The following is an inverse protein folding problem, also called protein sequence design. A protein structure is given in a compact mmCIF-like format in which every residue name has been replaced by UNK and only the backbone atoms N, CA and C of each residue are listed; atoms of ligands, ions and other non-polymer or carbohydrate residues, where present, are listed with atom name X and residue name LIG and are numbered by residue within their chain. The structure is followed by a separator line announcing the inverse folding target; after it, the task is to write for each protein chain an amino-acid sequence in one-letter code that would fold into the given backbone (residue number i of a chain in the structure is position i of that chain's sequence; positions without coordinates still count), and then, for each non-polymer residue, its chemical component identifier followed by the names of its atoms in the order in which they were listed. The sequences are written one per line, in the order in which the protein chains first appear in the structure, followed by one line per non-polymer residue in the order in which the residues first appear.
data_IF_377238864896
#
_entry.id   IF_377238864896
#
_cell.length_a   1.000
_cell.length_b   1.000
_cell.length_c   1.000
_cell.angle_alpha   90.00
_cell.angle_beta   90.00
_cell.angle_gamma   90.00
#
_symmetry.space_group_name_H-M   'P 1'
#
loop_
_entity.id
_entity.type
_entity.pdbx_description
1 polymer ?
#
# COMPACT_ATOMS: atom_id res chain seq x y z
N UNK A 1 -28.07 -15.79 0.17
CA UNK A 1 -28.18 -15.13 1.60
C UNK A 1 -27.27 -13.62 1.78
N UNK A 2 -27.62 -12.61 1.44
CA UNK A 2 -26.60 -11.77 1.11
C UNK A 2 -26.29 -10.72 2.47
N UNK A 3 -25.09 -10.33 2.44
CA UNK A 3 -24.49 -9.77 3.80
C UNK A 3 -24.78 -8.71 3.24
N UNK A 4 -25.17 -7.60 4.03
CA UNK A 4 -25.23 -6.34 3.86
C UNK A 4 -24.67 -5.45 4.78
N UNK A 5 -23.71 -4.64 4.32
CA UNK A 5 -23.00 -3.72 5.14
C UNK A 5 -23.51 -2.38 5.17
N UNK A 6 -24.04 -2.25 6.07
CA UNK A 6 -24.86 -0.95 6.52
C UNK A 6 -23.43 -0.12 6.89
N UNK A 7 -22.68 1.19 6.34
CA UNK A 7 -22.03 2.31 6.52
C UNK A 7 -22.69 2.94 7.64
N UNK A 8 -22.61 3.49 8.02
CA UNK A 8 -22.68 5.48 9.18
C UNK A 8 -23.34 5.99 8.14
N UNK A 9 -24.72 6.64 8.42
CA UNK A 9 -25.57 7.46 7.34
C UNK A 9 -24.65 9.09 7.66
N UNK A 10 -23.57 9.01 8.72
CA UNK A 10 -23.13 10.73 9.09
C UNK A 10 -21.73 10.00 9.19
N UNK A 11 -21.18 11.20 8.76
CA UNK A 11 -19.04 10.98 9.35
C UNK A 11 -18.99 10.95 10.91
N UNK A 12 -18.24 9.41 11.14
CA UNK A 12 -17.66 9.32 12.17
C UNK A 12 -16.97 10.34 12.88
N UNK A 13 -17.17 11.72 13.14
CA UNK A 13 -15.98 12.73 13.24
C UNK A 13 -15.94 12.71 14.91
N UNK A 14 -14.70 12.31 15.47
CA UNK A 14 -14.58 11.91 16.68
C UNK A 14 -14.08 13.95 17.14
N UNK A 15 -15.05 14.20 17.59
CA UNK A 15 -14.75 15.95 17.53
C UNK A 15 -14.81 15.97 19.06
N UNK A 16 -13.83 15.40 19.74
CA UNK A 16 -14.17 15.57 21.41
C UNK A 16 -14.02 17.20 21.49
N UNK A 17 -13.13 17.67 21.77
CA UNK A 17 -12.77 19.10 21.72
C UNK A 17 -12.82 20.82 20.62
N UNK A 18 -13.21 20.21 19.41
CA UNK A 18 -12.76 20.98 17.92
C UNK A 18 -11.20 21.44 17.72
N UNK A 19 -10.75 20.54 18.23
CA UNK A 19 -9.02 21.38 18.31
C UNK A 19 -8.81 20.11 16.59
N UNK A 20 -7.75 20.78 15.49
CA UNK A 20 -7.49 20.42 14.64
C UNK A 20 -6.23 19.22 15.04
N UNK A 21 -7.00 17.84 15.08
CA UNK A 21 -5.98 16.97 15.45
C UNK A 21 -5.37 16.17 14.07
N UNK A 22 -4.06 16.03 14.16
CA UNK A 22 -2.90 15.88 12.87
C UNK A 22 -2.70 14.33 12.95
N UNK A 23 -3.13 13.46 12.27
CA UNK A 23 -3.33 12.15 12.43
C UNK A 23 -2.43 11.09 10.96
N UNK A 24 -2.86 12.08 9.74
CA UNK A 24 -2.38 11.41 9.07
C UNK A 24 -0.55 12.19 8.96
N UNK A 25 0.18 10.40 9.05
CA UNK A 25 1.70 11.57 9.81
C UNK A 25 3.03 10.72 8.56
N UNK A 26 3.55 11.43 7.62
CA UNK A 26 4.68 10.41 6.64
C UNK A 26 6.16 10.67 7.81
N UNK A 27 6.65 9.90 8.13
CA UNK A 27 8.09 9.58 8.19
C UNK A 27 9.34 9.46 7.26
N UNK A 28 10.65 10.84 7.14
CA UNK A 28 10.96 10.34 5.85
C UNK A 28 12.59 10.72 6.99
N UNK A 29 13.48 9.44 6.00
CA UNK A 29 14.71 9.49 6.64
C UNK A 29 15.63 9.78 5.30
N UNK A 30 16.41 10.43 5.21
CA UNK A 30 17.77 10.11 3.89
C UNK A 30 16.54 11.21 3.11
N UNK A 31 15.77 11.74 2.89
CA UNK A 31 15.16 12.89 1.96
C UNK A 31 15.62 14.12 2.31
N UNK A 32 16.48 14.77 1.15
CA UNK A 32 16.62 16.67 1.63
C UNK A 32 15.41 17.60 0.92
N UNK A 33 14.26 17.04 0.51
CA UNK A 33 13.39 18.23 0.63
C UNK A 33 11.90 17.16 0.46
N UNK A 34 10.85 17.69 1.36
CA UNK A 34 9.95 16.90 1.45
C UNK A 34 8.82 18.34 1.96
N UNK A 35 7.63 18.59 0.76
CA UNK A 35 6.67 19.54 1.07
C UNK A 35 5.38 18.33 1.14
N UNK A 36 4.37 18.93 2.26
CA UNK A 36 3.21 18.40 2.22
C UNK A 36 1.93 19.15 2.32
N UNK A 37 1.19 19.21 1.83
CA UNK A 37 -0.48 19.45 2.14
C UNK A 37 -1.97 18.64 2.07
N UNK A 38 -2.36 19.09 2.85
CA UNK A 38 -3.67 18.49 3.22
C UNK A 38 -4.96 18.95 1.88
N UNK A 39 -5.54 17.68 1.45
CA UNK A 39 -6.29 18.32 0.51
C UNK A 39 -7.58 18.03 1.02
N UNK A 40 -8.85 18.90 1.15
CA UNK A 40 -9.65 19.14 1.72
C UNK A 40 -10.71 18.52 0.90
N UNK A 41 -10.94 17.32 0.86
CA UNK A 41 -11.95 16.15 0.08
C UNK A 41 -13.01 16.09 1.16
N UNK A 42 -14.37 16.68 0.11
CA UNK A 42 -15.70 16.82 1.08
C UNK A 42 -16.47 15.44 1.61
N UNK A 43 -16.13 14.04 1.27
CA UNK A 43 -16.61 12.79 1.79
C UNK A 43 -15.94 12.14 2.34
N UNK A 44 -14.78 12.77 3.07
CA UNK A 44 -13.98 11.61 4.18
C UNK A 44 -14.13 12.40 5.66
N UNK A 45 -14.09 11.89 6.34
CA UNK A 45 -13.97 12.23 8.07
C UNK A 45 -12.11 12.81 8.03
N UNK A 46 -11.41 12.26 6.95
CA UNK A 46 -9.86 12.97 6.68
C UNK A 46 -9.79 13.26 5.91
N UNK A 47 -9.02 14.39 5.76
CA UNK A 47 -8.42 15.13 4.78
C UNK A 47 -6.76 14.15 4.01
N UNK A 48 -7.33 13.88 2.74
CA UNK A 48 -5.84 13.37 2.13
C UNK A 48 -4.43 14.35 2.46
N UNK A 49 -3.27 13.86 2.50
CA UNK A 49 -1.98 14.68 2.87
C UNK A 49 -1.27 14.47 1.62
N UNK A 50 -0.67 14.80 0.62
CA UNK A 50 -0.13 14.81 -0.56
C UNK A 50 1.34 14.81 -0.12
N UNK A 51 2.41 14.24 -0.20
CA UNK A 51 4.28 14.49 0.22
C UNK A 51 4.78 14.66 -1.39
N UNK A 52 5.26 15.99 -1.23
CA UNK A 52 5.73 15.74 -2.73
C UNK A 52 7.35 15.76 -2.38
N UNK A 53 8.46 14.93 -3.04
CA UNK A 53 9.63 14.54 -2.70
C UNK A 53 10.16 14.89 -3.93
N UNK A 54 11.10 15.82 -3.34
CA UNK A 54 12.16 16.08 -4.44
C UNK A 54 13.53 15.53 -4.59
N UNK A 55 13.22 14.24 -5.29
CA UNK A 55 14.33 13.56 -5.50
C UNK A 55 15.84 14.22 -6.63
N UNK A 56 17.23 14.37 -5.96
CA UNK A 56 17.70 15.09 -6.55
C UNK A 56 19.00 13.38 -6.84
N UNK A 57 18.60 12.36 -6.76
CA UNK A 57 19.86 11.52 -6.45
C UNK A 57 18.98 10.28 -6.85
N UNK A 58 18.72 10.03 -8.00
CA UNK A 58 18.45 8.50 -8.84
C UNK A 58 19.89 7.44 -8.42
N UNK A 59 20.14 6.90 -7.79
CA UNK A 59 20.45 5.42 -7.71
C UNK A 59 19.69 4.83 -8.78
N UNK A 60 20.27 3.78 -9.51
CA UNK A 60 19.27 3.14 -9.98
C UNK A 60 17.95 2.48 -10.07
N UNK A 61 16.72 2.52 -10.84
CA UNK A 61 15.94 2.30 -10.30
C UNK A 61 15.93 0.79 -10.18
N UNK A 62 16.01 0.18 -8.76
CA UNK A 62 15.64 -1.31 -8.37
C UNK A 62 15.01 -1.73 -8.64
N UNK A 63 14.89 -2.93 -9.66
CA UNK A 63 13.60 -4.01 -10.26
C UNK A 63 12.94 -3.91 -9.84
N UNK A 64 11.65 -3.07 -9.30
CA UNK A 64 10.81 -3.74 -8.21
C UNK A 64 9.67 -4.16 -9.27
N UNK A 65 9.76 -5.85 -8.32
CA UNK A 65 8.78 -6.38 -8.63
C UNK A 65 7.25 -5.45 -7.77
N UNK A 66 6.14 -5.05 -8.79
CA UNK A 66 4.90 -4.97 -8.05
C UNK A 66 4.19 -6.23 -8.11
N UNK A 67 3.75 -6.58 -6.71
CA UNK A 67 2.72 -8.09 -6.77
C UNK A 67 1.76 -7.20 -6.71
N UNK A 68 0.67 -8.04 -7.93
CA UNK A 68 -0.65 -7.65 -7.94
C UNK A 68 -1.96 -8.73 -7.19
N UNK A 69 -2.59 -8.84 -6.20
CA UNK A 69 -3.39 -10.25 -5.82
C UNK A 69 -4.49 -9.83 -6.72
N UNK A 70 -4.96 -11.11 -7.07
CA UNK A 70 -5.99 -11.35 -7.36
C UNK A 70 -7.21 -11.52 -5.94
N UNK A 71 -7.39 -11.14 -5.85
CA UNK A 71 -8.68 -10.93 -4.60
C UNK A 71 -9.51 -12.39 -4.77
N UNK A 72 -10.05 -12.60 -5.93
CA UNK A 72 -11.09 -13.14 -5.97
C UNK A 72 -10.42 -14.51 -5.82
N UNK A 73 -9.80 -14.77 -6.62
CA UNK A 73 -8.87 -16.21 -7.12
C UNK A 73 -8.13 -16.33 -5.26
N UNK A 74 -7.89 -14.92 -4.72
CA UNK A 74 -7.27 -15.60 -3.32
C UNK A 74 -8.54 -16.16 -2.21
N UNK A 75 -9.61 -15.35 -2.71
CA UNK A 75 -11.01 -15.66 -1.34
C UNK A 75 -11.46 -17.17 -1.98
N UNK A 76 -11.17 -17.79 -3.23
CA UNK A 76 -11.69 -19.11 -4.11
C UNK A 76 -11.14 -19.96 -3.19
N UNK A 77 -9.64 -19.81 -2.86
CA UNK A 77 -8.53 -20.55 -2.95
C UNK A 77 -8.50 -21.07 -1.18
N UNK A 78 -9.32 -19.53 -0.62
CA UNK A 78 -9.11 -19.54 1.06
C UNK A 78 -10.52 -20.14 1.65
N UNK A 79 -11.72 -20.13 0.50
CA UNK A 79 -12.97 -20.58 1.24
C UNK A 79 -12.88 -22.59 0.61
N UNK A 80 -11.84 -22.96 -0.02
CA UNK A 80 -11.71 -24.17 0.01
C UNK A 80 -10.70 -24.71 0.29
N UNK A 81 -9.98 -24.03 1.02
CA UNK A 81 -8.57 -24.74 1.83
C UNK A 81 -9.00 -24.48 3.35
N UNK A 82 -9.51 -23.82 3.86
CA UNK A 82 -9.75 -23.24 5.14
C UNK A 82 -11.01 -24.35 6.09
N UNK A 83 -11.24 -25.25 6.33
CA UNK A 83 -12.57 -25.62 7.00
C UNK A 83 -13.43 -24.61 7.72
N UNK A 84 -14.47 -24.44 7.41
CA UNK A 84 -15.31 -23.03 8.22
C UNK A 84 -15.57 -23.60 10.04
N UNK A 85 -15.62 -25.00 10.05
CA UNK A 85 -15.14 -25.62 11.56
C UNK A 85 -14.21 -26.43 12.39
N UNK A 86 -13.31 -25.66 12.41
CA UNK A 86 -12.00 -26.25 13.29
C UNK A 86 -12.27 -26.70 14.21
N UNK A 87 -11.95 -28.10 15.10
CA UNK A 87 -12.72 -28.39 16.55
C UNK A 87 -11.61 -27.58 17.90
N UNK A 88 -12.00 -26.66 18.08
CA UNK A 88 -10.92 -26.25 19.18
C UNK A 88 -10.72 -26.99 20.45
N UNK A 89 -10.00 -27.64 21.13
CA UNK A 89 -10.35 -28.08 22.13
C UNK A 89 -9.37 -27.97 23.44
N UNK A 90 -8.14 -27.24 22.83
CA UNK A 90 -7.28 -26.72 23.71
C UNK A 90 -6.48 -26.01 23.05
N UNK A 91 -5.70 -25.46 24.42
CA UNK A 91 -4.41 -23.90 23.53
C UNK A 91 -4.16 -24.41 22.44
N UNK A 92 -2.94 -25.71 22.42
CA UNK A 92 -2.43 -26.11 21.25
C UNK A 92 -3.13 -26.33 20.02
N UNK A 93 -4.66 -26.76 20.14
CA UNK A 93 -5.49 -26.61 19.27
C UNK A 93 -5.59 -24.89 18.45
N UNK A 94 -5.50 -24.33 19.16
CA UNK A 94 -5.65 -22.52 18.82
C UNK A 94 -4.09 -22.18 17.97
N UNK A 95 -3.35 -22.31 18.41
CA UNK A 95 -1.74 -22.24 17.83
C UNK A 95 -1.86 -22.79 16.41
N UNK A 96 -1.96 -23.83 16.47
CA UNK A 96 -2.02 -24.93 15.21
C UNK A 96 -3.00 -24.61 14.00
N UNK A 97 -4.03 -24.23 14.52
CA UNK A 97 -5.23 -23.18 13.66
C UNK A 97 -4.63 -21.81 13.25
N UNK A 98 -4.11 -21.19 13.86
CA UNK A 98 -3.38 -19.72 13.29
C UNK A 98 -2.41 -19.94 12.55
N UNK A 99 -1.26 -21.17 12.91
CA UNK A 99 -0.27 -21.48 11.96
C UNK A 99 -0.55 -21.61 10.59
N UNK A 100 -1.90 -22.59 10.86
CA UNK A 100 -2.75 -23.18 9.10
C UNK A 100 -2.84 -22.15 8.83
N UNK A 101 -3.85 -21.04 9.19
CA UNK A 101 -4.75 -19.97 8.65
C UNK A 101 -3.44 -19.10 7.95
N UNK A 102 -2.42 -18.68 8.53
CA UNK A 102 -1.53 -18.10 7.74
C UNK A 102 -0.54 -18.96 6.58
N UNK A 103 -0.23 -20.23 7.08
CA UNK A 103 0.17 -20.77 6.37
C UNK A 103 -0.81 -20.94 4.82
N UNK A 104 -2.10 -20.80 4.74
CA UNK A 104 -2.65 -20.62 3.76
C UNK A 104 -2.95 -19.55 2.86
N UNK A 105 -2.77 -18.14 4.15
CA UNK A 105 -3.14 -16.96 3.04
C UNK A 105 -1.81 -16.85 2.73
N UNK A 106 -0.64 -17.48 2.89
CA UNK A 106 0.70 -16.88 1.86
C UNK A 106 0.66 -17.88 1.13
N UNK A 107 0.22 -19.17 0.72
CA UNK A 107 -0.04 -20.04 -0.09
C UNK A 107 -1.04 -19.25 -1.58
N UNK A 108 -2.27 -19.47 -1.03
CA UNK A 108 -2.90 -18.26 -2.02
C UNK A 108 -2.27 -17.28 -2.48
N UNK A 109 -1.60 -16.23 -1.44
CA UNK A 109 -1.63 -14.89 -2.35
C UNK A 109 -0.22 -15.69 -3.05
N UNK A 110 0.90 -16.11 -2.88
CA UNK A 110 1.92 -16.91 -3.52
C UNK A 110 1.88 -17.35 -4.97
N UNK A 111 0.27 -18.12 -4.66
CA UNK A 111 0.01 -19.29 -6.52
C UNK A 111 -1.10 -18.03 -7.08
N UNK A 112 -1.53 -17.06 -6.61
CA UNK A 112 -2.53 -16.35 -7.08
C UNK A 112 -2.65 -15.06 -7.67
N UNK A 113 -1.75 -14.33 -7.19
CA UNK A 113 -0.76 -13.18 -7.61
C UNK A 113 -0.31 -13.15 -8.40
N UNK A 114 -0.17 -12.15 -9.42
CA UNK A 114 0.52 -11.87 -10.83
C UNK A 114 2.29 -11.09 -10.33
N UNK A 115 3.31 -11.35 -10.61
CA UNK A 115 4.20 -10.15 -10.38
C UNK A 115 4.54 -9.84 -12.04
N UNK A 116 4.66 -8.19 -11.80
CA UNK A 116 4.81 -7.55 -12.45
C UNK A 116 6.26 -6.81 -12.38
N UNK A 117 7.32 -7.32 -13.32
CA UNK A 117 8.55 -6.69 -13.25
C UNK A 117 7.85 -4.98 -13.82
N UNK A 118 8.12 -3.86 -12.67
CA UNK A 118 7.80 -2.93 -13.21
C UNK A 118 9.10 -2.00 -13.96
N UNK A 119 8.87 -2.63 -15.59
CA UNK A 119 10.14 -2.06 -16.48
C UNK A 119 9.91 -0.16 -16.27
N UNK A 120 10.23 0.63 -15.57
CA UNK A 120 10.39 1.87 -15.79
C UNK A 120 10.89 2.22 -17.23
N UNK A 121 10.16 2.74 -18.67
CA UNK A 121 10.80 2.98 -19.67
C UNK A 121 11.87 3.78 -19.01
N UNK A 122 13.25 3.04 -19.38
CA UNK A 122 14.44 4.14 -19.51
C UNK A 122 14.21 5.22 -19.93
N UNK A 123 13.65 7.13 -19.52
CA UNK A 123 12.98 7.51 -19.83
C UNK A 123 14.47 8.33 -20.62
N UNK A 124 14.22 8.60 -21.71
CA UNK A 124 14.75 8.46 -22.70
C UNK A 124 14.89 10.33 -22.58
N UNK A 125 16.17 10.61 -21.91
CA UNK A 125 16.73 12.61 -21.73
C UNK A 125 16.17 12.92 -22.81
N UNK A 126 15.18 13.67 -22.67
CA UNK A 126 15.27 14.95 -24.15
C UNK A 126 16.58 15.44 -24.42
N UNK A 127 16.33 15.37 -25.68
CA UNK A 127 17.92 15.89 -25.87
C UNK A 127 18.57 17.30 -25.71
N UNK A 128 17.52 18.59 -24.96
CA UNK A 128 17.52 19.68 -24.58
C UNK A 128 18.36 19.44 -23.17
N UNK A 129 17.94 18.30 -22.06
CA UNK A 129 18.54 18.21 -21.30
C UNK A 129 19.72 17.97 -21.13
N UNK A 130 20.21 16.68 -22.02
CA UNK A 130 21.51 16.24 -22.46
C UNK A 130 22.26 16.93 -22.86
N UNK A 131 22.11 18.06 -23.34
CA UNK A 131 22.87 19.12 -23.98
C UNK A 131 23.41 19.73 -22.65
N UNK A 132 22.57 20.59 -22.30
CA UNK A 132 22.77 20.95 -20.49
C UNK A 132 23.75 20.24 -19.97
N UNK A 133 23.04 19.39 -19.61
CA UNK A 133 24.05 18.46 -18.85
C UNK A 133 25.41 18.63 -19.11
N UNK A 134 25.74 18.17 -20.13
CA UNK A 134 27.20 18.36 -20.93
C UNK A 134 28.15 19.50 -20.63
N UNK A 135 27.41 20.47 -21.05
CA UNK A 135 27.90 22.02 -20.86
C UNK A 135 27.68 22.29 -19.59
N UNK A 136 27.55 21.62 -18.18
CA UNK A 136 27.62 21.59 -17.04
C UNK A 136 29.07 20.81 -16.28
N UNK A 137 29.39 19.65 -16.94
CA UNK A 137 30.31 18.96 -16.63
C UNK A 137 31.63 18.84 -17.30
N UNK A 138 31.79 20.54 -18.44
CA UNK A 138 33.06 20.96 -18.84
C UNK A 138 33.08 21.98 -18.17
N UNK A 139 32.90 22.16 -17.01
CA UNK A 139 33.25 23.54 -16.14
C UNK A 139 33.68 23.07 -15.01
#
# INVERSE_FOLDING_TARGET
MGISINAPTEPTRFDAHGVNTTLDIALAKGLHAIASTSISELTSDHNPVNFDISLNYFSSPSLSTCSFPNWTNIQTVLTESIPGNQAISNEEDIEQSIINLNSKIQEAIHTTSTYKAINHPVSIIPRQLREKIKQKIDL
#
